data_IF_683756443987
#
_entry.id   IF_683756443987
#
_cell.length_a   1.000
_cell.length_b   1.000
_cell.length_c   1.000
_cell.angle_alpha   90.00
_cell.angle_beta   90.00
_cell.angle_gamma   90.00
#
_symmetry.space_group_name_H-M   'P 1'
#
loop_
_entity.id
_entity.type
_entity.pdbx_description
1 polymer ?
#
# COMPACT_ATOMS: atom_id res chain seq x y z
N UNK A 1 -4.58 4.57 -38.26
CA UNK A 1 -4.86 4.21 -36.52
C UNK A 1 -3.45 5.25 -36.37
N UNK A 2 -3.80 6.50 -36.13
CA UNK A 2 -3.08 7.86 -35.61
C UNK A 2 -2.70 7.31 -33.74
N UNK A 3 -1.65 8.46 -33.72
CA UNK A 3 -1.81 8.26 -31.74
C UNK A 3 -2.87 8.65 -30.98
N UNK A 4 -3.79 9.57 -31.92
CA UNK A 4 -4.73 9.44 -30.70
C UNK A 4 -5.68 8.80 -30.54
N UNK A 5 -6.09 7.64 -31.63
CA UNK A 5 -7.01 6.25 -31.34
C UNK A 5 -6.31 5.52 -30.40
N UNK A 6 -4.71 5.51 -29.93
CA UNK A 6 -4.45 4.49 -29.28
C UNK A 6 -4.38 5.25 -27.75
N UNK A 7 -4.09 6.34 -27.34
CA UNK A 7 -4.16 7.49 -26.43
C UNK A 7 -5.76 7.33 -25.83
N UNK A 8 -6.77 7.70 -26.88
CA UNK A 8 -7.84 7.54 -26.16
C UNK A 8 -8.52 6.29 -25.64
N UNK A 9 -8.13 5.08 -26.37
CA UNK A 9 -8.08 3.76 -25.51
C UNK A 9 -7.32 3.40 -23.96
N UNK A 10 -6.35 4.20 -24.32
CA UNK A 10 -5.87 4.07 -22.76
C UNK A 10 -6.30 5.14 -21.85
N UNK A 11 -6.63 6.25 -22.53
CA UNK A 11 -7.50 7.44 -21.06
C UNK A 11 -8.84 6.22 -21.05
N UNK A 12 -9.79 5.88 -21.30
CA UNK A 12 -11.09 5.20 -21.13
C UNK A 12 -10.58 4.02 -20.36
N UNK A 13 -9.64 3.24 -20.93
CA UNK A 13 -9.28 2.52 -19.85
C UNK A 13 -8.48 2.81 -18.46
N UNK A 14 -8.00 3.39 -18.57
CA UNK A 14 -7.57 4.27 -17.09
C UNK A 14 -9.00 4.82 -16.14
N UNK A 15 -9.64 5.13 -17.15
CA UNK A 15 -10.94 6.13 -16.14
C UNK A 15 -11.75 4.64 -15.34
N UNK A 16 -12.05 3.91 -16.40
CA UNK A 16 -12.54 2.81 -16.42
C UNK A 16 -12.24 1.80 -14.88
N UNK A 17 -10.68 2.21 -15.29
CA UNK A 17 -10.14 1.06 -14.28
C UNK A 17 -9.96 2.04 -12.49
N UNK A 18 -9.72 3.19 -13.03
CA UNK A 18 -10.21 4.19 -11.25
C UNK A 18 -12.03 4.03 -11.24
N UNK A 19 -12.25 4.23 -12.07
CA UNK A 19 -14.02 3.86 -11.51
C UNK A 19 -14.18 2.64 -11.17
N UNK A 20 -13.35 1.30 -11.23
CA UNK A 20 -13.90 0.10 -10.31
C UNK A 20 -13.12 0.12 -9.11
N UNK A 21 -11.90 0.64 -9.43
CA UNK A 21 -11.07 0.84 -8.35
C UNK A 21 -11.89 1.98 -7.00
N UNK A 22 -12.52 2.56 -6.81
CA UNK A 22 -13.12 3.32 -5.93
C UNK A 22 -14.64 2.51 -6.05
N UNK A 23 -15.19 1.46 -6.60
CA UNK A 23 -16.61 1.32 -6.61
C UNK A 23 -16.26 -0.18 -6.00
N UNK A 24 -15.26 -0.92 -6.13
CA UNK A 24 -14.58 -1.92 -5.26
C UNK A 24 -14.72 -1.29 -3.82
N UNK A 25 -15.10 -1.47 -2.68
CA UNK A 25 -14.49 -0.96 -1.49
C UNK A 25 -13.05 -1.58 -1.18
N UNK A 26 -12.40 -0.97 -1.93
CA UNK A 26 -11.05 -1.89 -1.90
C UNK A 26 -10.56 -1.13 -0.25
N UNK A 27 -10.25 -2.05 0.66
CA UNK A 27 -9.92 -1.62 1.76
C UNK A 27 -8.43 -0.48 1.73
N UNK A 28 -8.48 0.82 2.98
CA UNK A 28 -8.31 1.69 2.83
C UNK A 28 -6.27 1.16 2.75
N UNK A 29 -5.83 1.04 1.93
CA UNK A 29 -4.63 0.31 1.74
C UNK A 29 -3.83 1.22 2.58
N UNK A 30 -3.93 2.61 3.12
CA UNK A 30 -3.15 3.00 4.23
C UNK A 30 -3.36 2.71 5.01
N UNK A 31 -5.02 2.52 6.06
CA UNK A 31 -4.80 1.68 7.06
C UNK A 31 -4.12 0.25 7.20
N UNK A 32 -4.50 -0.32 6.08
CA UNK A 32 -3.54 -1.99 6.40
C UNK A 32 -2.23 -1.42 6.54
N UNK A 33 -1.45 -0.74 5.73
CA UNK A 33 -0.02 -0.49 5.89
C UNK A 33 0.59 -0.01 7.09
N UNK A 34 -0.53 0.85 7.51
CA UNK A 34 0.09 1.08 9.21
C UNK A 34 0.06 0.04 9.92
N UNK A 35 -1.16 -0.43 9.73
CA UNK A 35 -1.74 -1.78 11.10
C UNK A 35 -0.22 -2.55 10.48
N UNK A 36 0.07 -3.45 9.43
CA UNK A 36 1.12 -3.81 8.77
C UNK A 36 2.64 -3.25 9.92
N UNK A 37 2.72 -1.75 9.79
CA UNK A 37 3.78 -1.37 10.43
C UNK A 37 3.69 -1.35 12.06
N UNK A 38 2.88 -1.28 12.39
CA UNK A 38 2.78 -1.41 13.77
C UNK A 38 2.98 -2.74 14.50
N UNK A 39 2.54 -3.81 13.66
CA UNK A 39 2.93 -5.38 13.76
C UNK A 39 4.25 -5.41 13.61
N UNK A 40 4.74 -5.12 12.44
CA UNK A 40 6.10 -5.20 12.49
C UNK A 40 6.91 -4.55 13.22
N UNK A 41 6.42 -3.14 13.55
CA UNK A 41 7.19 -2.83 15.35
C UNK A 41 7.34 -3.47 16.57
N UNK A 42 5.45 -4.16 16.51
CA UNK A 42 5.46 -4.89 18.14
C UNK A 42 6.47 -6.28 17.55
N UNK A 43 6.83 -6.91 16.41
CA UNK A 43 7.65 -7.86 16.26
C UNK A 43 9.42 -7.87 16.63
N UNK A 44 9.71 -6.51 16.05
CA UNK A 44 10.95 -5.82 16.39
C UNK A 44 11.31 -5.67 17.49
N UNK A 45 10.50 -4.98 18.53
CA UNK A 45 10.55 -4.63 19.86
C UNK A 45 10.45 -5.88 20.80
N UNK A 46 9.57 -6.96 20.39
CA UNK A 46 9.44 -8.12 20.71
C UNK A 46 10.43 -9.22 21.05
N UNK A 47 11.38 -9.02 19.54
CA UNK A 47 12.44 -9.89 19.27
C UNK A 47 13.95 -9.14 19.29
N UNK A 48 14.18 -7.48 19.74
CA UNK A 48 14.80 -6.74 20.15
C UNK A 48 15.30 -7.77 21.52
N UNK A 49 16.84 -7.88 20.81
CA UNK A 49 17.62 -8.38 22.61
C UNK A 49 17.27 -7.41 23.21
N UNK A 50 17.07 -7.62 24.50
CA UNK A 50 17.86 -6.34 25.32
C UNK A 50 19.20 -5.88 25.15
N UNK A 51 19.04 -4.66 25.14
CA UNK A 51 20.47 -3.95 24.96
C UNK A 51 21.28 -4.46 26.40
N UNK A 52 22.58 -5.29 26.42
CA UNK A 52 23.37 -5.11 26.93
C UNK A 52 24.15 -3.92 27.95
N UNK A 53 23.33 -2.92 28.24
CA UNK A 53 23.55 -1.95 29.26
C UNK A 53 23.07 -1.31 30.22
N UNK A 54 22.66 -2.81 31.08
CA UNK A 54 22.61 -2.96 32.80
C UNK A 54 23.64 -4.57 33.01
N UNK A 55 25.06 -4.18 33.12
CA UNK A 55 25.69 -4.46 34.24
C UNK A 55 27.15 -3.26 34.53
N UNK A 56 26.51 -2.39 35.01
CA UNK A 56 27.60 -2.03 35.91
C UNK A 56 27.76 -2.95 37.06
#
# INVERSE_FOLDING_TARGET
MGFFGSSFSFLVGTVCGIYIAQNYNVPNITKLAKEWLSDAKQIEETYRKPDKKDKE
#
